data_IF_140086722571
#
_entry.id   IF_140086722571
#
_cell.length_a   1.000
_cell.length_b   1.000
_cell.length_c   1.000
_cell.angle_alpha   90.00
_cell.angle_beta   90.00
_cell.angle_gamma   90.00
#
_symmetry.space_group_name_H-M   'P 1'
#
loop_
_entity.id
_entity.type
_entity.pdbx_description
1 polymer ?
#
# COMPACT_ATOMS: atom_id res chain seq x y z
N UNK A 1 -14.02 4.16 2.44
CA UNK A 1 -13.60 4.21 4.58
C UNK A 1 -13.47 2.27 4.86
N UNK A 2 -12.79 2.18 5.47
CA UNK A 2 -13.15 0.39 6.10
C UNK A 2 -13.94 0.84 7.01
N UNK A 3 -14.55 0.02 7.14
CA UNK A 3 -16.02 0.75 8.03
C UNK A 3 -15.79 -0.44 9.12
N UNK A 4 -15.34 -1.26 9.14
CA UNK A 4 -14.94 -2.71 10.44
C UNK A 4 -13.50 -2.72 10.65
N UNK A 5 -12.35 -1.75 9.55
CA UNK A 5 -10.88 -2.32 10.35
C UNK A 5 -10.58 -0.96 10.83
N UNK A 6 -9.94 -0.98 12.30
CA UNK A 6 -9.34 -0.02 12.39
C UNK A 6 -8.36 0.40 11.98
N UNK A 7 -7.85 1.01 10.89
CA UNK A 7 -7.38 1.18 9.32
C UNK A 7 -7.51 2.55 9.00
N UNK A 8 -6.77 3.66 9.50
CA UNK A 8 -6.52 4.80 9.06
C UNK A 8 -5.40 5.18 8.46
N UNK A 9 -5.16 6.07 7.28
CA UNK A 9 -4.01 6.47 6.34
C UNK A 9 -3.72 8.44 6.43
N UNK A 10 -3.05 8.64 7.58
CA UNK A 10 -2.72 10.16 7.18
C UNK A 10 -1.96 10.52 5.87
N UNK A 11 -1.98 11.23 5.21
CA UNK A 11 -1.34 12.44 4.27
C UNK A 11 -0.16 12.90 4.60
N UNK A 12 0.88 12.47 4.24
CA UNK A 12 2.28 13.92 4.68
C UNK A 12 2.37 14.65 3.61
N UNK A 13 2.62 15.58 4.34
CA UNK A 13 2.73 17.10 3.80
C UNK A 13 3.79 16.86 2.43
N UNK A 14 3.54 17.56 1.52
CA UNK A 14 4.41 17.19 -0.10
C UNK A 14 5.58 17.82 0.50
N UNK A 15 6.48 16.62 0.54
CA UNK A 15 8.03 17.13 -0.13
C UNK A 15 8.83 17.72 -0.32
N UNK A 16 9.49 19.20 -0.48
CA UNK A 16 9.70 20.46 -0.84
C UNK A 16 11.14 19.90 -1.96
N UNK A 17 11.48 18.79 -0.92
CA UNK A 17 12.90 18.60 -1.15
C UNK A 17 13.68 16.85 -2.51
N UNK A 18 12.34 16.07 -2.24
CA UNK A 18 12.80 14.59 -2.62
C UNK A 18 12.83 14.29 -4.03
N UNK A 19 13.89 14.20 -4.56
CA UNK A 19 13.94 13.96 -6.07
C UNK A 19 13.54 13.17 -5.82
N UNK A 20 12.78 12.89 -7.48
CA UNK A 20 12.24 11.92 -8.46
C UNK A 20 12.21 10.13 -7.87
N UNK A 21 12.08 10.17 -6.77
CA UNK A 21 12.29 8.97 -6.25
C UNK A 21 10.86 8.19 -6.96
N UNK A 22 11.15 7.13 -8.48
CA UNK A 22 10.34 6.93 -9.21
C UNK A 22 8.82 7.62 -9.44
N UNK A 23 8.54 7.64 -11.21
CA UNK A 23 7.58 8.23 -11.82
C UNK A 23 6.09 7.80 -11.41
N UNK A 24 6.17 6.77 -10.33
CA UNK A 24 4.73 6.33 -10.14
C UNK A 24 4.41 6.54 -8.60
N UNK A 25 5.20 7.40 -8.14
CA UNK A 25 4.68 7.68 -6.70
C UNK A 25 4.02 9.09 -6.62
N UNK A 26 2.38 9.47 -6.26
CA UNK A 26 1.68 10.66 -5.91
C UNK A 26 1.79 11.06 -5.01
N UNK A 27 2.12 10.54 -3.78
CA UNK A 27 2.15 10.90 -2.29
C UNK A 27 2.48 10.10 -1.21
N UNK A 28 2.97 10.58 -0.55
CA UNK A 28 3.49 9.83 0.96
C UNK A 28 2.23 9.72 1.40
N UNK A 29 2.09 8.86 2.61
CA UNK A 29 1.68 8.59 3.85
C UNK A 29 1.89 7.89 5.14
N UNK A 30 1.21 7.54 5.99
CA UNK A 30 1.48 6.51 7.21
C UNK A 30 0.31 5.74 7.20
N UNK A 31 0.16 4.42 6.85
CA UNK A 31 -1.11 3.46 7.54
C UNK A 31 -0.69 3.58 9.02
N UNK A 32 -1.75 3.82 9.70
CA UNK A 32 -1.79 3.35 11.33
C UNK A 32 -3.02 2.21 10.89
N UNK A 33 -2.43 1.29 11.90
CA UNK A 33 -3.63 -0.14 12.06
C UNK A 33 -3.45 -0.59 13.47
N UNK A 34 -4.12 -0.41 14.63
CA UNK A 34 -3.62 -0.74 15.75
C UNK A 34 -2.96 0.09 15.92
N UNK A 35 -1.69 -0.48 16.82
CA UNK A 35 -0.31 0.04 17.64
C UNK A 35 0.80 0.00 16.21
N UNK A 36 0.30 -0.01 14.97
CA UNK A 36 1.14 -0.56 14.09
C UNK A 36 0.97 1.18 13.10
N UNK A 37 2.39 1.10 12.81
CA UNK A 37 2.60 2.37 11.40
C UNK A 37 3.48 2.09 10.81
N UNK A 38 3.04 1.90 9.60
CA UNK A 38 3.58 1.86 7.82
C UNK A 38 3.77 3.29 6.99
N UNK A 39 4.83 2.95 6.55
CA UNK A 39 5.17 3.75 5.45
C UNK A 39 4.37 3.79 4.27
N UNK A 40 4.00 4.18 3.45
CA UNK A 40 2.94 4.36 2.61
C UNK A 40 3.21 5.23 1.34
N UNK A 41 2.90 4.41 -0.03
CA UNK A 41 2.35 5.56 -0.83
C UNK A 41 1.55 5.72 -1.89
N UNK A 42 0.87 6.29 -2.57
CA UNK A 42 -0.20 6.54 -3.37
C UNK A 42 0.26 6.82 -4.86
N UNK A 43 -0.16 5.66 -5.68
CA UNK A 43 0.23 5.40 -7.09
C UNK A 43 -0.96 5.08 -7.46
N UNK A 44 -0.73 5.27 -9.12
CA UNK A 44 -1.94 4.63 -9.87
C UNK A 44 -1.58 3.39 -10.35
N UNK A 45 -2.44 2.03 -10.01
CA UNK A 45 -2.07 0.79 -10.26
C UNK A 45 -3.54 0.33 -10.79
N UNK A 46 -3.44 -0.65 -12.08
CA UNK A 46 -4.15 -1.55 -12.56
C UNK A 46 -5.01 -2.29 -11.50
N UNK A 47 -5.68 -2.34 -11.43
CA UNK A 47 -6.73 -3.14 -10.45
C UNK A 47 -7.48 -3.99 -11.56
N UNK A 48 -7.56 -5.18 -11.23
CA UNK A 48 -8.65 -6.07 -11.18
C UNK A 48 -9.91 -5.94 -10.20
N UNK A 49 -10.92 -5.21 -10.07
CA UNK A 49 -11.44 -5.69 -9.68
C UNK A 49 -13.01 -7.02 -10.25
N UNK A 50 -13.54 -7.67 -9.33
CA UNK A 50 -14.23 -8.83 -9.82
C UNK A 50 -15.57 -8.68 -10.90
N UNK A 51 -15.44 -7.28 -10.58
CA UNK A 51 -16.96 -7.20 -11.53
C UNK A 51 -16.73 -6.26 -12.77
N UNK A 52 -15.63 -5.50 -13.17
CA UNK A 52 -15.11 -4.71 -13.82
C UNK A 52 -14.32 -5.27 -14.73
N UNK A 53 -14.18 -4.73 -16.25
CA UNK A 53 -12.77 -4.59 -16.69
C UNK A 53 -11.38 -3.92 -16.11
N UNK A 54 -10.08 -4.84 -15.91
CA UNK A 54 -9.06 -3.63 -15.67
C UNK A 54 -9.17 -2.38 -15.95
N UNK A 55 -9.11 -1.26 -14.70
CA UNK A 55 -9.10 0.00 -14.59
C UNK A 55 -8.06 0.70 -13.75
N UNK A 56 -7.76 1.79 -13.97
CA UNK A 56 -6.81 2.66 -12.76
C UNK A 56 -6.95 3.30 -11.77
N UNK A 57 -6.78 2.75 -11.02
CA UNK A 57 -6.97 3.32 -9.59
C UNK A 57 -6.15 3.67 -8.00
N UNK A 58 -6.52 4.89 -8.05
CA UNK A 58 -5.64 5.29 -7.17
C UNK A 58 -4.99 4.61 -5.82
N UNK A 59 -4.22 3.86 -5.60
CA UNK A 59 -4.35 3.06 -4.25
C UNK A 59 -3.12 3.51 -3.03
N UNK A 60 -2.66 3.32 -1.79
CA UNK A 60 -2.17 3.24 -0.86
C UNK A 60 -1.36 1.64 -1.19
N UNK A 61 0.05 1.89 -1.43
CA UNK A 61 0.71 0.58 -1.50
C UNK A 61 1.81 0.71 -0.20
N UNK A 62 0.94 -0.47 0.23
CA UNK A 62 2.17 -0.95 1.55
C UNK A 62 3.10 -1.56 1.13
N UNK A 63 4.87 -1.69 1.66
CA UNK A 63 5.89 -2.15 1.43
C UNK A 63 5.78 -3.72 1.79
N UNK A 64 6.05 -4.54 0.53
CA UNK A 64 6.53 -6.03 0.92
C UNK A 64 6.87 -6.21 2.37
N UNK A 65 8.13 -5.33 2.73
CA UNK A 65 8.99 -5.71 3.71
C UNK A 65 8.06 -5.63 5.11
N UNK A 66 7.26 -3.90 5.02
CA UNK A 66 6.10 -4.23 6.43
C UNK A 66 5.12 -5.20 6.42
N UNK A 67 4.85 -5.46 5.46
CA UNK A 67 3.68 -6.84 5.17
C UNK A 67 4.25 -7.87 5.88
N UNK A 68 5.62 -8.49 5.88
CA UNK A 68 6.69 -9.53 5.86
C UNK A 68 6.61 -9.17 7.39
N UNK A 69 7.19 -8.27 7.97
CA UNK A 69 7.62 -7.79 9.18
C UNK A 69 6.16 -7.87 10.22
N UNK A 70 4.89 -7.88 9.37
CA UNK A 70 3.42 -7.70 10.59
C UNK A 70 3.22 -9.52 10.42
N UNK A 71 3.24 -9.90 9.37
CA UNK A 71 2.86 -11.20 9.29
C UNK A 71 4.38 -12.56 10.16
N UNK A 72 5.32 -11.89 10.35
CA UNK A 72 6.78 -12.70 11.25
C UNK A 72 6.88 -13.65 10.08
N UNK A 73 6.49 -13.62 8.52
CA UNK A 73 7.28 -14.54 7.35
C UNK A 73 7.36 -14.04 6.35
N UNK A 74 8.46 -14.33 5.56
CA UNK A 74 8.34 -13.99 4.36
C UNK A 74 7.23 -13.95 3.54
N UNK A 75 6.40 -13.01 2.42
CA UNK A 75 5.72 -13.23 1.60
C UNK A 75 5.39 -14.26 0.82
N UNK A 76 6.49 -15.19 0.57
CA UNK A 76 6.57 -16.36 0.04
C UNK A 76 5.89 -17.43 0.37
N UNK A 77 5.67 -17.45 1.66
CA UNK A 77 4.93 -18.28 2.64
C UNK A 77 3.31 -18.59 2.08
N UNK A 78 3.14 -17.33 1.81
CA UNK A 78 1.73 -16.80 1.41
C UNK A 78 1.19 -17.46 0.19
N UNK A 79 2.18 -17.25 -1.21
CA UNK A 79 2.33 -17.64 -2.34
C UNK A 79 1.57 -19.39 -2.28
N UNK A 80 0.86 -19.69 -2.37
CA UNK A 80 0.66 -21.36 -2.78
C UNK A 80 0.99 -21.14 -4.41
N UNK A 81 2.09 -21.70 -5.03
CA UNK A 81 2.29 -22.48 -5.90
C UNK A 81 1.20 -23.32 -6.59
N UNK A 82 0.80 -22.64 -7.43
CA UNK A 82 -0.39 -23.57 -8.20
C UNK A 82 0.32 -23.86 -9.56
N UNK A 83 1.11 -25.00 -9.24
CA UNK A 83 1.59 -25.52 -10.34
C UNK A 83 0.17 -26.06 -11.46
#
# INVERSE_FOLDING_TARGET
QFQYADMSVVKNPPDRGAHRLREDIIARGILIWGSEQMPVTLQDKTLKDSSQKRHLGRCWVVPKAEVERLLGHSYESYVVNRV
#
